data_IF_019098125025
#
_entry.id   IF_019098125025
#
_cell.length_a   1.000
_cell.length_b   1.000
_cell.length_c   1.000
_cell.angle_alpha   90.00
_cell.angle_beta   90.00
_cell.angle_gamma   90.00
#
_symmetry.space_group_name_H-M   'P 1'
#
loop_
_entity.id
_entity.type
_entity.pdbx_description
1 polymer ?
#
# COMPACT_ATOMS: atom_id res chain seq x y z
N UNK A 1 25.92 12.33 9.60
CA UNK A 1 25.66 11.78 8.01
C UNK A 1 24.62 10.89 8.50
N UNK A 2 23.37 11.13 8.03
CA UNK A 2 22.32 10.19 7.71
C UNK A 2 21.51 11.25 6.33
N UNK A 3 21.29 11.23 5.57
CA UNK A 3 20.96 11.59 4.51
C UNK A 3 19.75 11.97 4.47
N UNK A 4 19.28 13.44 4.26
CA UNK A 4 17.66 13.88 4.43
C UNK A 4 17.41 13.56 3.16
N UNK A 5 17.35 12.30 2.58
CA UNK A 5 16.41 12.04 1.65
C UNK A 5 15.02 12.64 1.91
N UNK A 6 14.94 13.54 1.92
CA UNK A 6 13.32 14.31 2.33
C UNK A 6 12.24 14.11 0.74
N UNK A 7 12.40 12.49 0.92
CA UNK A 7 10.80 12.01 -0.32
C UNK A 7 10.33 13.47 0.22
N UNK A 8 9.89 13.95 -0.57
CA UNK A 8 8.30 15.14 -0.87
C UNK A 8 6.88 13.92 -0.51
N UNK A 9 7.10 13.25 0.29
CA UNK A 9 5.56 12.37 0.41
C UNK A 9 4.65 13.08 0.64
N UNK A 10 4.46 13.93 -0.15
CA UNK A 10 2.67 14.03 0.24
C UNK A 10 1.99 13.10 -0.37
N UNK A 11 2.70 11.83 0.19
CA UNK A 11 1.84 10.56 -0.13
C UNK A 11 1.51 9.41 0.83
N UNK A 12 1.40 8.33 0.94
CA UNK A 12 1.06 7.20 1.58
C UNK A 12 1.63 6.28 1.56
N UNK A 13 2.35 5.90 2.41
CA UNK A 13 2.84 4.72 2.21
C UNK A 13 2.71 3.87 2.63
N UNK A 14 2.30 2.15 1.64
CA UNK A 14 1.67 0.95 2.12
C UNK A 14 2.54 -0.01 2.81
N UNK A 15 2.44 -0.03 3.89
CA UNK A 15 3.15 -1.26 4.94
C UNK A 15 2.60 -2.60 4.78
N UNK A 16 1.29 -2.14 4.75
CA UNK A 16 0.56 -3.86 4.48
C UNK A 16 -0.39 -4.62 3.74
N UNK A 17 -0.82 -5.13 3.34
CA UNK A 17 -2.28 -5.73 2.56
C UNK A 17 -2.85 -6.78 3.21
N UNK A 18 -4.08 -6.78 3.81
CA UNK A 18 -4.43 -7.84 4.48
C UNK A 18 -3.69 -8.47 5.77
N UNK A 19 -3.14 -7.13 6.18
CA UNK A 19 -1.85 -8.28 7.44
C UNK A 19 -0.27 -9.14 7.18
N UNK A 20 -0.65 -9.09 5.27
CA UNK A 20 0.49 -9.30 4.69
C UNK A 20 1.55 -8.03 4.86
N UNK A 21 2.91 -8.10 5.35
CA UNK A 21 3.95 -7.30 4.63
C UNK A 21 4.25 -6.95 3.69
N UNK A 22 4.15 -5.37 3.55
CA UNK A 22 4.44 -5.35 1.70
C UNK A 22 6.04 -4.72 1.97
N UNK A 23 6.85 -5.29 0.68
CA UNK A 23 8.22 -4.56 0.90
C UNK A 23 8.57 -3.74 -0.70
N UNK A 24 9.11 -3.18 -0.74
CA UNK A 24 9.26 -2.19 -2.11
C UNK A 24 8.81 -2.89 -3.19
N UNK A 25 8.74 -3.64 -3.42
CA UNK A 25 8.68 -4.72 -5.17
C UNK A 25 7.65 -5.93 -4.91
N UNK A 26 7.23 -6.56 -4.01
CA UNK A 26 6.12 -6.98 -3.73
C UNK A 26 4.37 -6.89 -4.01
N UNK A 27 4.55 -5.71 -3.64
CA UNK A 27 2.93 -5.15 -4.05
C UNK A 27 2.29 -5.74 -5.08
N UNK A 28 2.50 -5.53 -6.27
CA UNK A 28 1.74 -5.75 -7.19
C UNK A 28 1.45 -7.08 -7.31
N UNK A 29 2.83 -8.41 -6.75
CA UNK A 29 2.55 -9.89 -6.90
C UNK A 29 1.31 -9.82 -5.70
N UNK A 30 1.06 -9.32 -4.79
CA UNK A 30 0.52 -9.92 -4.14
C UNK A 30 -1.03 -9.17 -4.20
N UNK A 31 -0.86 -8.26 -4.90
CA UNK A 31 -2.78 -7.68 -5.37
C UNK A 31 -2.58 -8.69 -6.39
N UNK A 32 -2.24 -8.95 -7.25
CA UNK A 32 -2.52 -10.27 -8.27
C UNK A 32 -2.88 -11.40 -7.58
N UNK A 33 -3.14 -11.47 -6.59
CA UNK A 33 -3.65 -13.02 -5.79
C UNK A 33 -5.33 -12.72 -5.59
N UNK A 34 -5.82 -11.32 -6.16
CA UNK A 34 -7.38 -11.13 -5.96
C UNK A 34 -7.52 -11.08 -7.21
N UNK A 35 -9.03 -11.01 -6.74
CA UNK A 35 -9.98 -10.83 -8.23
C UNK A 35 -10.43 -9.20 -8.12
N UNK A 36 -10.81 -8.90 -9.48
CA UNK A 36 -11.95 -7.16 -9.20
C UNK A 36 -13.20 -7.63 -8.71
N UNK A 37 -13.41 -6.77 -7.58
CA UNK A 37 -14.68 -6.47 -6.79
C UNK A 37 -13.93 -7.30 -5.43
N UNK A 38 -12.96 -7.57 -5.42
CA UNK A 38 -12.51 -7.92 -3.72
C UNK A 38 -12.11 -6.64 -3.02
N UNK A 39 -12.67 -7.02 -1.55
CA UNK A 39 -12.27 -5.99 -0.48
C UNK A 39 -10.81 -6.13 0.02
N UNK A 40 -10.36 -5.30 -0.22
CA UNK A 40 -9.27 -5.98 0.90
C UNK A 40 -8.46 -4.39 1.70
N UNK A 41 -8.08 -4.96 3.01
CA UNK A 41 -7.65 -3.35 3.70
C UNK A 41 -5.83 -3.26 3.45
N UNK A 42 -6.07 -1.87 3.20
CA UNK A 42 -4.17 -1.32 3.04
C UNK A 42 -3.86 -0.79 4.26
N UNK A 43 -3.46 -1.01 5.19
CA UNK A 43 -2.09 -0.32 6.17
C UNK A 43 -1.46 0.61 5.45
N UNK A 44 -1.22 2.20 5.70
CA UNK A 44 -0.68 2.87 5.01
C UNK A 44 0.04 3.50 6.66
N UNK A 45 1.12 4.65 6.12
CA UNK A 45 1.43 4.91 7.11
C UNK A 45 1.42 6.66 6.16
N UNK A 46 1.07 7.61 6.80
CA UNK A 46 0.35 8.74 6.36
C UNK A 46 1.11 10.32 7.21
N UNK A 47 2.23 10.38 7.01
CA UNK A 47 3.65 11.20 7.90
C UNK A 47 4.02 10.43 9.32
N UNK A 48 3.39 10.42 10.22
CA UNK A 48 3.80 9.39 11.49
C UNK A 48 2.69 8.62 11.97
N UNK A 49 1.52 8.60 11.05
CA UNK A 49 0.32 8.19 11.72
C UNK A 49 0.05 6.50 11.07
N UNK A 50 -0.09 5.44 11.36
CA UNK A 50 -0.81 4.38 10.95
C UNK A 50 -2.40 4.47 10.49
N UNK A 51 -2.78 4.09 9.38
CA UNK A 51 -4.12 3.54 9.32
C UNK A 51 -4.73 2.84 8.38
N UNK A 52 -5.72 1.99 9.12
CA UNK A 52 -6.32 1.43 8.01
C UNK A 52 -7.23 1.64 6.90
N UNK A 53 -6.97 1.08 5.26
CA UNK A 53 -8.10 1.85 4.70
C UNK A 53 -8.53 0.30 4.11
N UNK A 54 -10.07 0.39 4.00
CA UNK A 54 -10.42 -0.82 3.32
C UNK A 54 -11.27 -0.42 1.73
N UNK A 55 -10.76 -0.66 0.98
CA UNK A 55 -10.73 -0.41 -0.20
C UNK A 55 -11.42 -1.66 -0.92
N UNK A 56 -11.77 -1.60 -2.36
CA UNK A 56 -12.12 -2.38 -3.88
C UNK A 56 -11.80 -2.33 -4.49
N UNK A 57 -11.28 -3.74 -5.18
CA UNK A 57 -10.80 -3.58 -6.23
C UNK A 57 -11.29 -4.01 -7.68
N UNK A 58 -10.70 -2.87 -8.31
CA UNK A 58 -11.40 -2.93 -9.78
C UNK A 58 -10.31 -3.50 -10.68
N UNK A 59 -11.12 -3.98 -11.83
CA UNK A 59 -10.30 -4.52 -13.24
C UNK A 59 -9.05 -3.45 -13.22
N UNK A 60 -7.86 -4.06 -13.90
CA UNK A 60 -6.89 -3.40 -13.81
C UNK A 60 -7.22 -3.07 -15.40
N UNK A 61 -7.21 -1.60 -16.09
CA UNK A 61 -8.19 -1.04 -17.08
C UNK A 61 -6.27 -0.85 -17.65
N UNK A 62 -6.06 -1.24 -19.39
CA UNK A 62 -4.68 -0.40 -19.95
C UNK A 62 -5.30 0.93 -20.04
#
# INVERSE_FOLDING_TARGET
MVGEDTVSVGGDIIIRLNGTIIVGDNIVSEIRKYNPGDTIVLTILRGDQTLEVTVVLDALTE
#
